data_IF_099868834168
#
_entry.id   IF_099868834168
#
_cell.length_a   1.000
_cell.length_b   1.000
_cell.length_c   1.000
_cell.angle_alpha   90.00
_cell.angle_beta   90.00
_cell.angle_gamma   90.00
#
_symmetry.space_group_name_H-M   'P 1'
#
loop_
_entity.id
_entity.type
_entity.pdbx_description
1 polymer ?
#
# COMPACT_ATOMS: atom_id res chain seq x y z
N UNK A 1 -19.48 -48.69 -33.63
CA UNK A 1 -20.02 -47.86 -32.32
C UNK A 1 -19.30 -46.47 -32.71
N UNK A 2 -19.46 -45.58 -33.19
CA UNK A 2 -18.89 -44.53 -33.05
C UNK A 2 -18.57 -43.62 -32.25
N UNK A 3 -16.98 -43.35 -31.83
CA UNK A 3 -16.49 -42.93 -30.87
C UNK A 3 -16.71 -41.08 -30.59
N UNK A 4 -17.74 -41.52 -29.82
CA UNK A 4 -18.16 -40.11 -29.01
C UNK A 4 -17.30 -39.09 -27.84
N UNK A 5 -16.12 -39.76 -28.25
CA UNK A 5 -15.49 -39.58 -27.01
C UNK A 5 -14.13 -38.15 -27.33
N UNK A 6 -14.39 -38.16 -28.75
CA UNK A 6 -13.12 -37.50 -29.54
C UNK A 6 -13.23 -36.30 -29.74
N UNK A 7 -14.80 -35.51 -30.29
CA UNK A 7 -15.18 -34.35 -30.21
C UNK A 7 -14.74 -33.57 -29.15
N UNK A 8 -15.20 -33.66 -28.05
CA UNK A 8 -15.31 -32.67 -26.87
C UNK A 8 -13.57 -32.95 -26.23
N UNK A 9 -13.01 -34.01 -27.09
CA UNK A 9 -11.22 -33.69 -26.12
C UNK A 9 -10.78 -32.53 -27.44
N UNK A 10 -11.18 -33.09 -28.67
CA UNK A 10 -10.50 -32.03 -29.56
C UNK A 10 -11.11 -30.23 -29.19
N UNK A 11 -12.50 -30.53 -29.01
CA UNK A 11 -12.44 -29.06 -28.82
C UNK A 11 -11.92 -28.17 -27.39
N UNK A 12 -11.59 -29.03 -26.86
CA UNK A 12 -10.95 -28.86 -25.22
C UNK A 12 -9.40 -28.49 -26.04
N UNK A 13 -8.67 -29.24 -26.55
CA UNK A 13 -7.55 -29.40 -27.47
C UNK A 13 -7.41 -27.90 -27.70
N UNK A 14 -8.00 -27.71 -28.52
CA UNK A 14 -8.53 -26.20 -29.30
C UNK A 14 -8.92 -25.14 -28.72
N UNK A 15 -9.61 -24.79 -27.66
CA UNK A 15 -9.90 -23.79 -26.45
C UNK A 15 -8.26 -23.72 -26.03
N UNK A 16 -7.94 -24.65 -25.58
CA UNK A 16 -6.62 -24.39 -24.95
C UNK A 16 -5.17 -24.11 -25.92
N UNK A 17 -5.21 -24.27 -27.00
CA UNK A 17 -4.30 -23.64 -27.73
C UNK A 17 -4.93 -22.33 -28.43
N UNK A 18 -5.88 -21.88 -28.63
CA UNK A 18 -6.47 -20.65 -28.91
C UNK A 18 -6.36 -19.83 -27.78
N UNK A 19 -6.28 -20.43 -26.18
CA UNK A 19 -6.17 -19.44 -24.90
C UNK A 19 -4.21 -19.50 -24.78
N UNK A 20 -3.77 -20.24 -25.21
CA UNK A 20 -2.34 -20.15 -25.34
C UNK A 20 -1.80 -19.11 -26.35
N UNK A 21 -2.62 -19.31 -27.38
CA UNK A 21 -2.57 -18.34 -28.48
C UNK A 21 -2.42 -16.73 -28.04
N UNK A 22 -3.59 -16.54 -27.90
CA UNK A 22 -3.92 -15.70 -26.52
C UNK A 22 -2.83 -15.02 -25.95
N UNK A 23 -2.58 -15.88 -24.85
CA UNK A 23 -1.31 -15.91 -23.83
C UNK A 23 -0.54 -15.38 -24.41
N UNK A 24 -0.01 -15.77 -25.51
CA UNK A 24 1.41 -15.52 -25.92
C UNK A 24 1.65 -14.18 -26.98
N UNK A 25 0.16 -13.89 -27.59
CA UNK A 25 -0.24 -12.82 -28.04
C UNK A 25 -0.23 -11.12 -27.24
N UNK A 26 -0.80 -11.80 -26.00
CA UNK A 26 -0.56 -11.04 -24.88
C UNK A 26 1.09 -10.99 -24.49
N UNK A 27 1.93 -12.06 -24.51
CA UNK A 27 3.19 -12.01 -23.99
C UNK A 27 4.08 -10.69 -25.27
N UNK A 28 3.59 -10.92 -26.34
CA UNK A 28 4.27 -9.99 -27.20
C UNK A 28 4.11 -8.60 -27.46
N UNK A 29 3.26 -8.03 -26.98
CA UNK A 29 2.92 -7.13 -26.76
C UNK A 29 3.34 -6.31 -25.75
N UNK A 30 4.81 -6.47 -25.52
CA UNK A 30 5.95 -5.94 -24.84
C UNK A 30 5.81 -4.37 -24.34
N UNK A 31 4.83 -3.90 -23.63
CA UNK A 31 4.86 -2.60 -22.61
C UNK A 31 3.97 -2.57 -21.91
N UNK A 32 3.11 -3.61 -21.41
CA UNK A 32 2.35 -3.05 -20.67
C UNK A 32 2.90 -3.26 -18.78
N UNK A 33 2.41 -2.44 -18.33
CA UNK A 33 2.49 -2.11 -16.30
C UNK A 33 1.31 -2.75 -15.96
N UNK A 34 1.73 -3.44 -14.67
CA UNK A 34 0.63 -4.25 -14.25
C UNK A 34 1.05 -4.89 -13.11
N UNK A 35 0.18 -4.99 -12.15
CA UNK A 35 0.86 -6.10 -10.69
C UNK A 35 0.59 -7.64 -11.13
N UNK A 36 1.69 -8.38 -10.69
CA UNK A 36 1.38 -9.92 -10.83
C UNK A 36 1.77 -10.87 -9.66
N UNK A 37 1.43 -11.60 -8.99
CA UNK A 37 1.56 -12.77 -8.02
C UNK A 37 3.06 -13.52 -8.03
N UNK A 38 3.33 -14.01 -7.46
CA UNK A 38 4.39 -14.96 -7.66
C UNK A 38 4.27 -16.54 -7.73
N UNK A 39 2.70 -16.75 -7.81
CA UNK A 39 2.27 -17.32 -8.67
C UNK A 39 1.89 -17.65 -10.14
N UNK A 40 2.12 -16.48 -10.37
CA UNK A 40 1.94 -15.94 -12.09
C UNK A 40 0.33 -15.50 -11.96
N UNK A 41 -0.62 -15.06 -11.37
CA UNK A 41 -1.67 -14.99 -11.36
C UNK A 41 -1.46 -13.33 -11.66
N UNK A 42 -2.06 -12.82 -12.65
CA UNK A 42 -2.54 -11.28 -13.18
C UNK A 42 -3.03 -10.69 -12.29
N UNK A 43 -2.43 -9.83 -11.12
CA UNK A 43 -3.59 -8.72 -10.19
C UNK A 43 -4.00 -7.67 -10.98
N UNK A 44 -4.19 -6.53 -12.04
CA UNK A 44 -4.43 -6.32 -13.15
C UNK A 44 -3.28 -4.90 -13.00
N UNK A 45 -4.05 -4.21 -14.27
CA UNK A 45 -3.20 -3.24 -14.77
C UNK A 45 -2.86 -2.01 -14.43
N UNK A 46 -2.28 -1.28 -14.42
CA UNK A 46 -1.41 -0.37 -13.99
C UNK A 46 -2.04 1.02 -15.27
N UNK A 47 -3.08 2.33 -14.57
CA UNK A 47 -3.20 2.33 -16.37
C UNK A 47 -3.75 4.04 -15.73
N UNK A 48 -4.01 5.21 -16.16
CA UNK A 48 -4.26 6.07 -16.19
C UNK A 48 -5.97 6.32 -16.18
N UNK A 49 -6.57 4.76 -17.11
CA UNK A 49 -8.24 5.15 -17.24
C UNK A 49 -8.80 4.06 -16.19
N UNK A 50 -8.96 4.72 -15.34
CA UNK A 50 -9.73 4.01 -14.12
C UNK A 50 -10.75 2.98 -14.15
N UNK A 51 -11.30 3.24 -15.07
CA UNK A 51 -12.53 2.81 -16.04
C UNK A 51 -12.04 1.43 -16.72
N UNK A 52 -10.59 1.08 -17.20
CA UNK A 52 -10.03 0.15 -18.00
C UNK A 52 -10.28 -1.58 -17.20
N UNK A 53 -11.44 -2.46 -18.01
CA UNK A 53 -11.71 -3.40 -17.37
C UNK A 53 -10.66 -4.57 -16.92
N UNK A 54 -9.55 -3.74 -16.74
CA UNK A 54 -8.03 -4.65 -16.66
C UNK A 54 -7.41 -3.57 -15.15
N UNK A 55 -7.69 -2.52 -15.59
CA UNK A 55 -7.44 -1.82 -14.15
C UNK A 55 -7.56 -2.16 -13.00
N UNK A 56 -6.20 -1.96 -12.27
CA UNK A 56 -6.62 -1.72 -10.69
C UNK A 56 -7.35 -1.31 -9.57
N UNK A 57 -8.05 -0.24 -10.54
CA UNK A 57 -8.73 0.87 -9.56
C UNK A 57 -9.73 0.90 -10.11
N UNK A 58 -10.31 -0.80 -11.32
CA UNK A 58 -11.70 -0.38 -11.43
C UNK A 58 -12.36 -1.14 -10.43
N UNK A 59 -12.82 -0.23 -9.63
CA UNK A 59 -14.01 -1.24 -8.28
C UNK A 59 -14.87 -2.20 -8.41
N UNK A 60 -15.61 -2.16 -9.99
CA UNK A 60 -16.34 -3.26 -10.82
C UNK A 60 -15.84 -4.20 -11.36
N UNK A 61 -14.35 -4.07 -11.43
CA UNK A 61 -13.98 -4.97 -13.18
C UNK A 61 -12.93 -6.41 -11.53
N UNK A 62 -12.43 -7.39 -12.43
CA UNK A 62 -12.03 -8.42 -11.64
C UNK A 62 -10.90 -8.18 -11.00
N UNK A 63 -10.07 -7.07 -11.20
CA UNK A 63 -8.99 -6.45 -10.27
C UNK A 63 -8.94 -5.45 -9.27
N UNK A 64 -10.10 -4.53 -9.31
CA UNK A 64 -9.79 -3.33 -8.46
C UNK A 64 -11.27 -3.90 -7.55
N UNK A 65 -11.97 -4.53 -7.75
CA UNK A 65 -13.06 -4.63 -6.71
C UNK A 65 -12.53 -5.44 -5.51
N UNK A 66 -13.01 -4.65 -4.75
CA UNK A 66 -13.07 -5.18 -3.19
C UNK A 66 -13.59 -7.08 -2.43
N UNK A 67 -14.38 -7.77 -3.63
CA UNK A 67 -15.09 -8.41 -3.43
C UNK A 67 -13.81 -9.67 -4.55
N UNK A 68 -13.63 -9.44 -5.74
CA UNK A 68 -13.24 -10.09 -6.23
C UNK A 68 -11.82 -10.76 -5.81
N UNK A 69 -11.29 -12.31 -5.86
CA UNK A 69 -10.47 -13.73 -5.25
C UNK A 69 -8.94 -12.86 -6.10
N UNK A 70 -9.48 -11.71 -7.12
CA UNK A 70 -8.12 -11.68 -7.44
C UNK A 70 -7.22 -10.19 -7.49
N UNK A 71 -8.58 -9.64 -6.57
CA UNK A 71 -8.48 -8.06 -5.85
C UNK A 71 -7.54 -8.15 -4.99
N UNK A 72 -6.64 -6.85 -4.86
CA UNK A 72 -5.40 -6.99 -3.90
C UNK A 72 -6.35 -5.93 -2.61
N UNK A 73 -7.13 -5.61 -2.73
CA UNK A 73 -8.36 -4.97 -2.49
C UNK A 73 -9.63 -5.49 -1.53
N UNK A 74 -9.31 -6.75 -2.10
CA UNK A 74 -10.18 -7.95 -1.05
C UNK A 74 -9.49 -8.26 -0.10
N UNK A 75 -9.42 -7.90 1.35
CA UNK A 75 -8.96 -8.62 2.06
C UNK A 75 -9.24 -9.69 2.81
N UNK A 76 -9.73 -10.79 1.87
CA UNK A 76 -10.29 -12.08 1.88
C UNK A 76 -9.71 -12.64 0.94
N UNK A 77 -8.81 -11.98 -0.28
CA UNK A 77 -8.28 -12.80 -1.10
C UNK A 77 -6.76 -13.67 -0.70
N UNK A 78 -6.10 -14.40 -1.37
CA UNK A 78 -4.99 -15.01 -1.25
C UNK A 78 -3.94 -13.14 -1.49
N UNK A 79 -3.80 -12.14 -2.49
CA UNK A 79 -3.41 -11.71 -2.42
C UNK A 79 -3.68 -9.87 -1.97
N UNK A 80 -4.81 -9.80 -1.27
CA UNK A 80 -5.37 -8.57 -0.63
C UNK A 80 -5.38 -8.97 1.01
N UNK A 81 -5.22 -10.44 1.58
CA UNK A 81 -5.27 -10.46 2.99
C UNK A 81 -4.05 -10.02 3.57
N UNK A 82 -4.39 -9.91 4.83
CA UNK A 82 -3.34 -10.03 5.84
C UNK A 82 -2.27 -11.34 6.25
N UNK A 83 -3.09 -12.20 5.31
CA UNK A 83 -2.26 -13.76 5.64
C UNK A 83 -2.15 -14.68 4.88
N UNK A 84 -2.42 -13.89 3.56
CA UNK A 84 -2.14 -14.56 2.15
C UNK A 84 -0.66 -14.98 1.76
N UNK A 85 -0.71 -16.14 1.30
CA UNK A 85 0.75 -16.21 0.95
C UNK A 85 1.35 -15.27 -0.11
N UNK A 86 0.69 -14.60 -1.04
CA UNK A 86 0.83 -13.91 -2.31
C UNK A 86 0.25 -12.71 -1.62
N UNK A 87 0.10 -11.98 -0.68
CA UNK A 87 -0.60 -11.50 -0.05
C UNK A 87 0.81 -9.81 -0.43
N UNK A 88 0.11 -8.45 -0.54
CA UNK A 88 0.60 -7.31 -0.38
C UNK A 88 0.70 -6.93 1.51
N UNK A 89 -0.22 -7.24 1.50
CA UNK A 89 -0.75 -7.21 3.04
C UNK A 89 0.08 -7.91 4.56
N UNK A 90 0.48 -9.23 3.85
CA UNK A 90 1.10 -10.45 4.61
C UNK A 90 2.40 -9.17 5.34
N UNK A 91 2.84 -9.12 6.34
CA UNK A 91 4.27 -8.86 6.54
C UNK A 91 5.04 -9.99 6.44
N UNK A 92 4.68 -11.20 6.44
CA UNK A 92 5.57 -12.28 6.54
C UNK A 92 5.43 -13.22 5.11
N UNK A 93 5.08 -12.26 4.05
CA UNK A 93 5.16 -13.46 2.86
C UNK A 93 6.60 -13.13 2.08
N UNK A 94 6.82 -14.08 2.16
CA UNK A 94 8.44 -14.36 1.07
C UNK A 94 8.11 -14.38 -0.53
N UNK A 95 6.25 -14.17 -0.66
CA UNK A 95 6.45 -14.55 -2.17
C UNK A 95 5.17 -13.34 -2.52
N UNK A 96 5.74 -11.88 -2.11
CA UNK A 96 4.37 -10.71 -2.54
C UNK A 96 4.79 -10.31 -3.80
N UNK A 97 3.68 -9.58 -4.55
CA UNK A 97 2.99 -9.37 -6.03
C UNK A 97 4.26 -8.68 -6.26
N UNK A 98 4.93 -8.51 -7.31
CA UNK A 98 5.65 -7.81 -8.73
C UNK A 98 5.03 -6.64 -9.12
N UNK A 99 5.73 -5.61 -8.80
CA UNK A 99 5.25 -4.16 -9.78
C UNK A 99 6.00 -4.81 -11.01
N UNK A 100 5.48 -4.84 -12.27
CA UNK A 100 6.34 -4.80 -13.43
C UNK A 100 5.52 -3.25 -14.68
N UNK A 101 6.48 -2.80 -14.70
CA UNK A 101 6.33 -1.46 -15.38
C UNK A 101 6.92 -1.62 -17.12
N UNK A 102 6.26 -1.19 -17.73
CA UNK A 102 6.82 -1.62 -19.49
C UNK A 102 7.62 -2.90 -19.49
N UNK A 103 7.32 -4.27 -19.06
CA UNK A 103 7.77 -5.61 -18.80
C UNK A 103 9.28 -5.61 -17.97
N UNK A 104 9.16 -4.43 -17.28
CA UNK A 104 10.60 -4.50 -15.71
C UNK A 104 10.19 -4.52 -14.86
N UNK A 105 10.72 -5.37 -14.11
CA UNK A 105 10.06 -5.67 -13.03
C UNK A 105 10.80 -4.50 -11.94
N UNK A 106 9.61 -3.51 -11.15
CA UNK A 106 10.31 -2.85 -10.50
C UNK A 106 10.88 -2.94 -9.18
N UNK A 107 9.39 -3.27 -8.17
CA UNK A 107 9.92 -3.57 -7.10
C UNK A 107 8.59 -4.79 -6.52
N UNK A 108 8.74 -5.50 -5.41
CA UNK A 108 7.56 -5.78 -4.27
C UNK A 108 6.91 -4.93 -3.89
N UNK A 109 5.42 -5.22 -3.99
CA UNK A 109 4.63 -4.52 -3.59
C UNK A 109 4.18 -5.43 -2.01
N UNK A 110 5.02 -5.03 -0.81
CA UNK A 110 4.60 -5.63 0.47
C UNK A 110 4.94 -4.76 1.67
N UNK A 111 4.09 -5.42 2.67
CA UNK A 111 4.59 -5.10 3.98
C UNK A 111 5.40 -6.07 4.47
N UNK A 112 6.07 -6.61 3.92
CA UNK A 112 7.47 -7.87 4.19
C UNK A 112 8.62 -6.61 4.48
N UNK A 113 9.23 -6.12 5.16
CA UNK A 113 10.19 -5.25 5.34
C UNK A 113 11.85 -6.02 4.88
N UNK A 114 11.72 -7.07 4.83
CA UNK A 114 12.95 -7.55 4.79
C UNK A 114 13.36 -8.14 3.27
N UNK A 115 12.26 -7.79 2.34
CA UNK A 115 12.44 -7.81 0.96
C UNK A 115 12.88 -6.17 0.22
N UNK A 116 13.63 -6.60 -0.82
CA UNK A 116 14.07 -5.56 -1.57
C UNK A 116 14.24 -5.94 -3.07
N UNK A 117 14.28 -5.12 -3.83
CA UNK A 117 13.38 -3.62 -3.80
C UNK A 117 11.88 -4.21 -3.34
N UNK A 118 11.82 -2.65 -2.81
CA UNK A 118 10.16 -2.75 -2.22
C UNK A 118 9.35 -1.74 -2.23
N UNK A 119 8.06 -1.54 -2.00
CA UNK A 119 7.89 -0.24 -2.03
C UNK A 119 5.82 -0.50 -1.02
N UNK A 120 5.95 0.06 -0.06
CA UNK A 120 4.51 -0.38 0.91
C UNK A 120 3.34 -0.21 0.27
N UNK A 121 2.29 -1.30 0.44
CA UNK A 121 1.62 -1.29 0.18
C UNK A 121 0.40 0.34 0.10
N UNK A 122 0.67 0.81 1.04
CA UNK A 122 -0.38 2.25 1.07
C UNK A 122 0.36 3.34 0.68
N UNK A 123 1.84 3.33 0.71
CA UNK A 123 1.96 4.33 -0.40
C UNK A 123 1.63 3.83 -1.66
N UNK A 124 2.12 2.42 -2.54
CA UNK A 124 1.78 2.82 -3.93
C UNK A 124 0.11 2.64 -4.36
N UNK A 125 -0.65 2.27 -3.19
CA UNK A 125 -2.03 2.80 -3.44
C UNK A 125 -2.43 4.09 -3.09
N UNK A 126 -1.92 4.69 -2.66
CA UNK A 126 -1.88 6.25 -2.14
C UNK A 126 -1.68 7.08 -3.91
N UNK A 127 -0.07 7.01 -4.53
CA UNK A 127 0.14 6.98 -5.39
C UNK A 127 -0.50 7.01 -6.85
N UNK A 128 -1.35 5.03 -6.94
CA UNK A 128 -1.61 4.56 -7.62
C UNK A 128 -3.03 5.47 -7.52
N UNK A 129 -3.73 5.85 -7.09
CA UNK A 129 -4.99 6.89 -6.97
C UNK A 129 -4.78 8.41 -7.34
N UNK A 130 -3.60 8.74 -7.05
CA UNK A 130 -3.19 10.56 -6.66
C UNK A 130 -2.47 10.46 -8.08
N UNK A 131 -1.86 9.76 -8.74
CA UNK A 131 -0.80 9.75 -9.89
C UNK A 131 -0.21 8.63 -10.56
N UNK A 132 -1.24 8.01 -11.05
CA UNK A 132 -0.59 7.00 -11.97
C UNK A 132 0.08 7.12 -12.67
N UNK A 133 -0.06 8.05 -13.46
CA UNK A 133 1.57 8.43 -14.36
C UNK A 133 2.48 8.72 -14.11
N UNK A 134 3.05 8.70 -12.58
CA UNK A 134 4.21 8.66 -11.72
C UNK A 134 4.56 7.06 -11.48
N UNK A 135 3.56 6.19 -11.04
CA UNK A 135 3.88 4.94 -11.58
C UNK A 135 4.28 4.26 -12.57
N UNK A 136 3.59 4.87 -13.48
CA UNK A 136 4.30 4.11 -15.00
C UNK A 136 5.49 4.56 -15.76
N UNK A 137 6.03 5.80 -15.23
CA UNK A 137 7.33 6.25 -15.36
C UNK A 137 8.52 5.79 -14.31
N UNK A 138 8.51 5.16 -13.42
CA UNK A 138 9.74 4.21 -13.17
C UNK A 138 10.18 3.11 -13.39
N UNK A 139 11.59 3.20 -13.32
CA UNK A 139 12.54 2.59 -13.90
C UNK A 139 12.75 0.75 -12.93
N UNK A 140 13.58 0.36 -13.47
CA UNK A 140 14.21 -0.49 -12.67
C UNK A 140 16.10 -0.15 -13.13
N UNK A 141 16.16 -0.05 -11.57
CA UNK A 141 17.63 0.47 -10.89
C UNK A 141 17.52 1.98 -10.41
N UNK A 142 16.68 2.94 -10.73
CA UNK A 142 16.31 4.10 -10.36
C UNK A 142 15.98 3.73 -8.83
N UNK A 143 16.26 5.30 -8.06
CA UNK A 143 15.56 5.57 -6.83
C UNK A 143 14.81 5.20 -6.75
N UNK A 144 13.62 4.83 -7.27
CA UNK A 144 12.21 4.72 -6.82
C UNK A 144 11.52 5.28 -5.11
N UNK A 145 12.06 4.82 -4.34
CA UNK A 145 11.67 5.07 -2.97
C UNK A 145 11.60 6.60 -3.53
N UNK A 146 12.20 7.32 -3.84
CA UNK A 146 11.98 9.12 -3.72
C UNK A 146 10.77 9.27 -4.36
N UNK A 147 10.39 8.73 -5.01
CA UNK A 147 8.81 8.90 -5.91
C UNK A 147 7.67 8.27 -5.07
N UNK A 148 7.38 6.98 -4.60
CA UNK A 148 7.22 7.27 -3.35
C UNK A 148 6.98 7.59 -2.05
N UNK A 149 8.27 8.30 -1.32
CA UNK A 149 8.46 9.06 -0.10
C UNK A 149 7.52 9.83 -0.46
N UNK A 150 6.39 10.04 0.27
CA UNK A 150 5.26 11.37 0.75
C UNK A 150 6.42 12.15 0.90
N UNK A 151 6.13 12.83 -0.11
CA UNK A 151 6.64 14.51 0.33
C UNK A 151 6.27 15.39 1.36
N UNK A 152 4.82 14.79 1.27
CA UNK A 152 3.74 15.25 2.55
C UNK A 152 4.83 15.03 3.86
N UNK A 153 4.64 15.57 4.97
CA UNK A 153 4.87 15.42 6.27
C UNK A 153 3.63 14.71 7.21
N UNK A 154 4.37 13.61 7.83
CA UNK A 154 3.15 12.76 8.57
C UNK A 154 3.65 11.74 9.67
N UNK A 155 2.63 11.26 10.04
CA UNK A 155 3.19 10.38 11.29
C UNK A 155 2.85 8.71 10.92
N UNK A 156 4.08 7.95 11.24
CA UNK A 156 4.08 7.10 10.77
C UNK A 156 4.02 5.76 12.23
N UNK A 157 3.39 4.84 12.69
CA UNK A 157 3.91 4.06 14.05
C UNK A 157 5.41 3.03 13.64
N UNK A 158 5.83 2.57 14.69
CA UNK A 158 7.06 1.94 14.65
C UNK A 158 6.90 0.53 13.32
N UNK A 159 5.74 0.01 14.01
CA UNK A 159 4.91 -1.07 12.95
C UNK A 159 5.23 -0.76 10.89
N UNK A 160 5.07 0.64 10.99
CA UNK A 160 5.27 0.98 9.81
C UNK A 160 3.48 1.41 9.04
N UNK A 161 2.51 1.74 9.89
CA UNK A 161 1.40 1.89 10.12
C UNK A 161 1.37 3.78 9.73
N UNK A 162 0.65 3.85 8.37
CA UNK A 162 0.36 5.57 8.22
C UNK A 162 -0.45 6.17 9.64
N UNK A 163 0.02 6.97 10.30
CA UNK A 163 -0.72 7.57 11.03
C UNK A 163 -1.58 8.82 10.88
N UNK A 164 -1.40 9.62 9.97
CA UNK A 164 -2.03 10.64 9.16
C UNK A 164 -1.27 11.15 8.59
N UNK A 165 -1.74 12.74 7.96
CA UNK A 165 -0.84 13.71 7.74
C UNK A 165 -0.89 14.83 8.27
N UNK A 166 0.92 15.83 8.60
CA UNK A 166 0.42 16.58 9.68
C UNK A 166 0.30 17.95 8.48
N UNK A 167 -0.89 18.10 8.48
CA UNK A 167 -1.22 19.39 7.80
C UNK A 167 -1.97 20.08 8.34
N UNK A 168 -2.27 22.01 8.13
CA UNK A 168 -2.72 22.90 8.64
C UNK A 168 -4.38 22.82 8.68
N UNK A 169 -4.47 21.94 7.37
CA UNK A 169 -5.59 21.70 6.74
C UNK A 169 -7.01 20.66 7.63
N UNK A 170 -7.53 20.85 8.68
CA UNK A 170 -8.20 19.94 9.68
C UNK A 170 -9.53 19.27 8.76
N UNK A 171 -9.41 19.88 7.41
CA UNK A 171 -10.87 19.15 6.51
C UNK A 171 -9.98 17.99 5.68
N UNK A 172 -8.42 17.99 5.43
CA UNK A 172 -8.15 17.05 4.90
C UNK A 172 -8.49 15.74 5.35
N UNK A 173 -9.13 14.63 4.36
CA UNK A 173 -9.15 13.54 4.87
C UNK A 173 -8.13 12.70 5.25
N UNK A 174 -6.37 12.65 5.05
CA UNK A 174 -5.71 12.29 5.75
C UNK A 174 -5.42 12.89 7.29
N UNK A 175 -5.69 14.17 7.61
CA UNK A 175 -5.14 15.12 8.64
C UNK A 175 -5.23 14.18 9.73
N UNK A 176 -4.17 14.11 10.66
CA UNK A 176 -4.53 14.06 11.93
C UNK A 176 -4.83 14.72 12.82
N UNK A 177 -5.13 16.74 12.43
CA UNK A 177 -5.77 17.48 13.05
C UNK A 177 -7.61 17.25 12.32
N UNK A 178 -8.00 16.42 11.97
CA UNK A 178 -9.02 16.19 11.06
C UNK A 178 -10.10 15.15 12.31
N UNK A 179 -10.72 15.54 13.34
CA UNK A 179 -11.51 15.21 14.33
C UNK A 179 -12.28 14.34 14.22
N UNK A 180 -13.18 14.33 12.52
CA UNK A 180 -13.65 13.20 11.82
C UNK A 180 -13.22 12.21 11.36
N UNK A 181 -11.91 12.43 10.59
CA UNK A 181 -11.40 11.65 10.02
C UNK A 181 -10.86 10.25 10.48
N UNK A 182 -10.22 9.84 9.98
CA UNK A 182 -9.54 8.28 10.79
C UNK A 182 -8.41 8.33 10.82
N UNK A 183 -8.02 9.78 10.78
CA UNK A 183 -6.72 9.70 11.61
C UNK A 183 -6.36 10.64 12.36
N UNK A 184 -7.42 11.69 12.71
CA UNK A 184 -7.50 12.74 14.08
C UNK A 184 -8.85 12.18 14.85
N UNK A 185 -9.73 11.45 14.62
CA UNK A 185 -10.88 10.83 15.13
C UNK A 185 -10.64 10.00 16.70
N UNK A 186 -11.00 10.87 17.80
CA UNK A 186 -11.00 9.67 19.19
C UNK A 186 -11.46 8.36 18.98
N UNK A 187 -12.31 7.96 17.86
CA UNK A 187 -12.76 6.40 18.02
C UNK A 187 -12.38 6.03 16.95
N UNK A 188 -11.44 6.15 16.54
CA UNK A 188 -10.11 5.79 14.88
C UNK A 188 -9.86 4.84 15.26
N UNK A 189 -9.35 3.54 14.73
CA UNK A 189 -8.35 2.34 15.12
C UNK A 189 -7.15 3.07 15.13
N UNK A 190 -6.88 3.88 14.04
CA UNK A 190 -5.26 4.49 13.50
C UNK A 190 -5.20 5.98 13.88
N UNK A 191 -5.76 6.33 14.81
CA UNK A 191 -5.79 7.38 15.44
C UNK A 191 -4.95 7.77 16.50
N UNK A 192 -3.43 8.22 16.60
CA UNK A 192 -2.97 8.71 17.77
C UNK A 192 -4.34 9.12 18.92
N UNK A 193 -5.19 9.73 18.61
CA UNK A 193 -6.49 10.15 19.48
C UNK A 193 -7.17 9.76 20.44
N UNK A 194 -7.29 8.39 20.31
CA UNK A 194 -7.89 6.87 20.36
C UNK A 194 -7.36 6.91 21.76
N UNK A 195 -7.49 7.00 22.83
CA UNK A 195 -7.16 6.32 24.20
C UNK A 195 -7.06 5.05 24.60
N UNK A 196 -8.15 4.33 23.28
CA UNK A 196 -8.69 2.75 23.69
C UNK A 196 -7.90 1.80 22.52
N UNK A 197 -7.20 3.16 21.65
CA UNK A 197 -6.22 2.34 20.64
C UNK A 197 -4.83 2.05 20.72
N UNK A 198 -4.46 1.06 19.46
CA UNK A 198 -2.68 0.61 19.48
C UNK A 198 -2.40 2.18 19.51
N UNK A 199 -2.53 2.91 18.88
CA UNK A 199 -1.41 4.14 18.77
C UNK A 199 -1.83 5.56 19.51
N UNK A 200 -2.64 5.50 21.01
CA UNK A 200 -3.30 6.11 21.56
C UNK A 200 -3.37 6.34 23.08
N UNK A 201 -3.66 4.53 23.24
CA UNK A 201 -3.90 4.11 24.55
C UNK A 201 -2.44 4.41 25.35
N UNK A 202 -2.64 4.91 26.60
CA UNK A 202 -1.15 4.95 27.34
C UNK A 202 -0.48 4.07 27.98
N UNK A 203 -0.93 2.99 27.82
CA UNK A 203 0.00 1.37 28.16
C UNK A 203 0.46 0.65 26.74
N UNK A 204 0.27 1.26 25.64
CA UNK A 204 0.63 0.43 24.31
C UNK A 204 1.72 1.43 24.15
N UNK A 205 3.18 0.01 23.57
CA UNK A 205 3.98 0.44 23.12
C UNK A 205 4.22 1.20 21.90
N UNK A 206 2.65 1.42 21.19
CA UNK A 206 2.99 1.79 19.65
C UNK A 206 2.25 3.60 19.87
N UNK A 207 2.03 3.85 21.27
CA UNK A 207 1.67 4.77 21.86
C UNK A 207 2.42 5.81 22.00
N UNK A 208 2.50 7.52 21.40
CA UNK A 208 3.52 8.49 22.08
C UNK A 208 3.03 8.77 23.11
N UNK A 209 2.11 8.35 24.20
CA UNK A 209 1.07 8.67 25.52
C UNK A 209 1.76 7.70 26.49
N UNK A 210 2.82 6.83 25.81
CA UNK A 210 3.25 6.01 27.40
C UNK A 210 4.73 5.91 27.41
N UNK A 211 4.76 6.48 28.25
CA UNK A 211 6.10 7.18 29.45
C UNK A 211 7.42 6.26 28.72
N UNK A 212 6.89 5.05 28.66
CA UNK A 212 7.78 3.59 28.60
C UNK A 212 7.64 3.00 27.48
N UNK A 213 6.97 3.73 26.58
CA UNK A 213 7.39 3.25 24.82
C UNK A 213 8.86 3.44 24.41
N UNK A 214 9.43 2.30 23.83
CA UNK A 214 10.78 2.30 23.31
C UNK A 214 10.49 2.01 21.64
N UNK A 215 9.53 2.19 21.12
CA UNK A 215 8.67 2.18 19.69
C UNK A 215 7.38 3.20 19.14
N UNK A 216 7.89 4.53 19.75
CA UNK A 216 6.47 5.19 19.26
C UNK A 216 6.58 5.82 18.02
N UNK A 217 5.35 6.28 17.71
CA UNK A 217 4.96 6.91 16.17
C UNK A 217 7.03 7.81 15.58
N UNK A 218 6.88 7.88 14.46
CA UNK A 218 8.07 8.68 13.89
C UNK A 218 6.90 9.79 13.29
N UNK A 219 7.83 10.92 13.08
CA UNK A 219 7.59 11.55 12.72
C UNK A 219 8.36 12.13 11.33
N UNK A 220 7.84 12.30 10.26
CA UNK A 220 8.28 12.35 9.04
C UNK A 220 8.19 13.94 8.73
N UNK A 221 9.31 14.81 8.15
CA UNK A 221 8.77 16.11 7.61
C UNK A 221 9.83 15.82 5.93
N UNK A 222 8.76 15.97 5.69
CA UNK A 222 8.66 16.11 3.58
C UNK A 222 9.42 14.60 3.27
N UNK A 223 8.63 13.44 3.78
CA UNK A 223 9.56 12.10 3.81
C UNK A 223 10.76 12.13 4.60
N UNK A 224 11.18 12.88 5.10
CA UNK A 224 12.59 12.86 5.76
C UNK A 224 12.22 12.50 7.34
N UNK A 225 12.73 11.33 7.62
CA UNK A 225 13.00 10.93 9.41
C UNK A 225 13.41 12.01 10.15
N UNK A 226 12.18 12.81 11.28
CA UNK A 226 12.58 14.38 11.93
C UNK A 226 12.78 13.75 12.90
N UNK A 227 12.22 12.78 13.78
CA UNK A 227 12.27 12.14 15.50
C UNK A 227 10.73 11.15 15.73
N UNK A 228 10.92 11.49 17.14
CA UNK A 228 9.81 10.55 17.70
C UNK A 228 8.70 11.76 17.91
N UNK A 229 7.47 10.99 17.82
CA UNK A 229 6.13 11.52 18.86
C UNK A 229 6.11 10.87 20.11
N UNK A 230 6.51 11.57 20.85
CA UNK A 230 6.21 10.83 22.15
C UNK A 230 6.60 11.84 23.84
N UNK A 231 6.15 11.19 24.61
CA UNK A 231 5.82 11.84 26.27
C UNK A 231 7.59 11.14 26.81
N UNK A 232 7.56 10.19 26.41
CA UNK A 232 9.16 9.40 26.64
C UNK A 232 10.44 10.43 26.84
N UNK A 233 10.84 10.44 28.17
CA UNK A 233 11.70 11.48 27.90
C UNK A 233 13.39 10.68 27.67
N UNK A 234 12.91 9.76 27.87
CA UNK A 234 14.30 8.89 27.86
C UNK A 234 14.63 8.29 26.17
N UNK A 235 13.65 8.34 25.50
CA UNK A 235 14.47 8.38 23.72
C UNK A 235 15.46 9.24 23.81
N UNK A 236 16.65 8.71 23.15
CA UNK A 236 17.77 9.77 22.11
C UNK A 236 17.14 10.35 20.85
N UNK A 237 17.50 11.19 20.53
CA UNK A 237 17.58 12.03 19.15
C UNK A 237 15.96 13.26 19.60
N UNK A 238 15.94 13.44 18.09
CA UNK A 238 14.53 14.84 18.28
C UNK A 238 13.16 13.90 19.07
N UNK A 239 12.58 14.90 19.62
CA UNK A 239 11.12 14.03 20.06
C UNK A 239 10.26 15.48 20.13
N UNK A 240 9.26 14.93 19.73
CA UNK A 240 7.32 16.05 19.76
C UNK A 240 6.81 15.40 21.05
N UNK A 241 6.71 16.85 22.45
CA UNK A 241 5.25 16.02 22.85
C UNK A 241 4.05 15.71 22.02
N UNK A 242 3.56 14.72 21.98
CA UNK A 242 2.17 14.99 21.62
C UNK A 242 0.66 15.97 21.94
N UNK A 243 1.16 16.50 23.16
CA UNK A 243 0.55 17.44 23.55
C UNK A 243 0.48 18.95 22.49
N UNK A 244 1.85 18.91 22.11
CA UNK A 244 2.50 20.08 21.50
C UNK A 244 2.69 19.96 19.86
N UNK A 245 1.65 18.80 19.14
CA UNK A 245 1.38 18.55 17.97
C UNK A 245 0.90 19.36 17.58
N UNK A 246 -0.48 19.83 17.76
CA UNK A 246 -1.32 21.04 16.64
C UNK A 246 -0.71 22.10 16.72
N UNK A 247 0.05 23.00 17.93
CA UNK A 247 1.18 23.82 17.75
C UNK A 247 2.12 23.74 16.54
N UNK A 248 2.45 22.85 17.29
CA UNK A 248 3.94 22.19 16.33
C UNK A 248 3.55 22.24 14.62
N UNK A 249 2.43 21.78 14.30
CA UNK A 249 2.44 21.76 12.51
C UNK A 249 1.98 22.80 12.26
N UNK A 250 1.41 23.78 12.82
CA UNK A 250 0.41 25.28 12.69
C UNK A 250 2.21 26.66 12.48
N UNK A 251 3.21 26.27 13.17
CA UNK A 251 4.45 26.50 13.11
C UNK A 251 5.58 26.11 11.86
N UNK A 252 5.59 25.03 12.04
CA UNK A 252 6.45 24.63 11.64
C UNK A 252 6.57 23.66 9.76
N UNK A 253 4.79 23.47 9.63
CA UNK A 253 4.71 23.22 8.39
C UNK A 253 4.13 24.24 7.37
N UNK A 254 3.81 25.57 8.39
CA UNK A 254 3.69 26.89 7.23
C UNK A 254 4.73 27.93 7.47
N UNK A 255 5.92 27.54 7.36
CA UNK A 255 7.20 28.38 7.23
C UNK A 255 8.22 27.85 6.16
#
# INVERSE_FOLDING_TARGET
MADKGDKTKKLLEHLLGELYEEQSNVQENRRESFLKAQDGQYLGKITTNRYDNDSILNKYGPFGSRYSNTSIFNKYSPYGSRYGSYSINNPHSTQPPQLVINGDIIAYITKNRHLNPKIDPDNFISKLTTDPSGILRLRSNSNFESEFNRQDSYLEADDGTFLGKLTSNEYDSESVLNKYGNFGSQYSTTSIFNEYGTYGGTYSSQSPFNEYSTTPPKIYINGEFWGYLTVNEYLSGNKLNPKELKNWISQKILS
#
